data_IF_568919154726
#
_entry.id   IF_568919154726
#
_cell.length_a   1.000
_cell.length_b   1.000
_cell.length_c   1.000
_cell.angle_alpha   90.00
_cell.angle_beta   90.00
_cell.angle_gamma   90.00
#
_symmetry.space_group_name_H-M   'P 1'
#
loop_
_entity.id
_entity.type
_entity.pdbx_description
1 polymer ?
#
# COMPACT_ATOMS: atom_id res chain seq x y z
N UNK A 1 -11.97 31.36 -17.47
CA UNK A 1 -11.76 30.93 -16.03
C UNK A 1 -10.09 31.07 -15.68
N UNK A 2 -9.44 31.19 -14.37
CA UNK A 2 -8.25 31.32 -14.18
C UNK A 2 -7.87 29.92 -13.35
N UNK A 3 -6.68 29.15 -14.33
CA UNK A 3 -5.90 28.73 -13.94
C UNK A 3 -5.27 27.98 -12.96
N UNK A 4 -6.44 28.15 -11.76
CA UNK A 4 -6.22 27.62 -10.08
C UNK A 4 -6.04 25.93 -10.31
N UNK A 5 -6.50 24.70 -10.92
CA UNK A 5 -6.08 24.19 -11.25
C UNK A 5 -5.26 24.11 -12.77
N UNK A 6 -4.04 24.60 -12.55
CA UNK A 6 -3.00 24.29 -13.81
C UNK A 6 -2.43 23.16 -14.00
N UNK A 7 -1.94 21.99 -15.00
CA UNK A 7 -1.52 20.98 -15.18
C UNK A 7 -0.14 20.90 -14.28
N UNK A 8 0.33 22.02 -13.85
CA UNK A 8 1.65 21.79 -12.46
C UNK A 8 0.94 21.06 -11.62
N UNK A 9 0.10 21.68 -11.49
CA UNK A 9 -0.88 21.73 -9.64
C UNK A 9 -1.28 20.28 -9.43
N UNK A 10 -1.47 19.62 -10.76
CA UNK A 10 -1.85 18.25 -11.04
C UNK A 10 -0.93 16.91 -10.83
N UNK A 11 0.04 17.61 -11.66
CA UNK A 11 1.01 17.13 -11.74
C UNK A 11 1.76 16.74 -10.21
N UNK A 12 1.64 17.65 -9.67
CA UNK A 12 2.19 17.93 -7.89
C UNK A 12 1.53 16.95 -7.47
N UNK A 13 0.29 17.04 -7.42
CA UNK A 13 -0.74 16.15 -6.48
C UNK A 13 -0.26 14.71 -6.79
N UNK A 14 -0.03 14.50 -7.92
CA UNK A 14 0.30 13.10 -8.58
C UNK A 14 1.04 12.49 -7.85
N UNK A 15 2.42 13.45 -8.36
CA UNK A 15 3.87 13.25 -7.55
C UNK A 15 3.54 12.77 -5.75
N UNK A 16 2.72 13.86 -5.36
CA UNK A 16 2.55 13.81 -3.66
C UNK A 16 2.40 12.33 -3.45
N UNK A 17 0.84 11.85 -3.96
CA UNK A 17 0.56 10.73 -3.99
C UNK A 17 1.09 9.53 -3.68
N UNK A 18 2.21 9.64 -4.91
CA UNK A 18 2.92 8.51 -5.51
C UNK A 18 4.11 8.43 -4.41
N UNK A 19 4.94 9.43 -4.09
CA UNK A 19 6.09 9.41 -2.95
C UNK A 19 5.68 8.79 -1.49
N UNK A 20 4.10 9.59 -1.43
CA UNK A 20 3.25 8.98 0.01
C UNK A 20 3.00 7.23 -0.30
N UNK A 21 2.19 7.49 -1.38
CA UNK A 21 2.40 5.66 -1.20
C UNK A 21 3.45 4.87 -1.26
N UNK A 22 4.04 5.27 -2.09
CA UNK A 22 5.81 4.66 -2.00
C UNK A 22 6.19 4.11 -0.71
N UNK A 23 6.39 5.52 0.12
CA UNK A 23 6.91 5.78 1.80
C UNK A 23 6.25 4.52 2.53
N UNK A 24 4.90 4.62 2.56
CA UNK A 24 4.23 3.30 2.96
C UNK A 24 4.23 2.24 2.79
N UNK A 25 4.11 1.92 1.76
CA UNK A 25 4.64 0.76 1.24
C UNK A 25 5.79 -0.06 1.05
N UNK A 26 7.02 0.93 1.56
CA UNK A 26 8.72 0.62 1.66
C UNK A 26 8.59 -0.20 2.68
N UNK A 27 7.69 0.82 4.21
CA UNK A 27 7.89 1.16 5.71
C UNK A 27 7.00 -0.47 5.89
N UNK A 28 6.30 -0.74 5.48
CA UNK A 28 4.97 -2.18 5.50
C UNK A 28 5.84 -3.12 4.69
N UNK A 29 5.96 -2.98 3.81
CA UNK A 29 7.35 -4.30 3.17
C UNK A 29 8.55 -4.59 3.68
N UNK A 30 8.78 -4.14 4.98
CA UNK A 30 9.94 -4.27 5.91
C UNK A 30 9.47 -4.93 6.86
N UNK A 31 8.07 -4.88 7.49
CA UNK A 31 7.51 -5.80 8.63
C UNK A 31 7.07 -6.96 7.89
N UNK A 32 6.64 -7.23 6.55
CA UNK A 32 6.01 -8.31 6.09
C UNK A 32 7.54 -9.59 5.56
N UNK A 33 8.59 -8.47 5.53
CA UNK A 33 9.66 -9.18 5.18
C UNK A 33 10.46 -9.95 6.58
N UNK A 34 10.47 -9.03 7.12
CA UNK A 34 10.50 -9.51 8.78
C UNK A 34 9.70 -10.76 8.97
N UNK A 35 8.11 -10.31 9.28
CA UNK A 35 7.48 -11.63 9.60
C UNK A 35 7.69 -12.91 8.62
N UNK A 36 8.26 -12.89 7.66
CA UNK A 36 8.34 -13.93 6.81
C UNK A 36 9.63 -14.60 7.22
N UNK A 37 10.79 -13.92 7.62
CA UNK A 37 12.13 -14.49 8.34
C UNK A 37 12.01 -14.80 9.52
N UNK A 38 10.98 -14.31 10.46
CA UNK A 38 10.76 -14.70 12.23
C UNK A 38 9.72 -16.01 12.09
N UNK A 39 8.91 -15.94 10.83
CA UNK A 39 8.06 -17.27 10.78
C UNK A 39 9.08 -18.74 10.50
N UNK A 40 9.98 -18.39 9.67
CA UNK A 40 10.86 -19.23 9.08
C UNK A 40 11.91 -19.99 10.64
N UNK A 41 12.22 -18.92 11.49
CA UNK A 41 12.98 -19.27 12.73
C UNK A 41 12.15 -19.41 13.93
N UNK A 42 11.09 -19.92 13.65
CA UNK A 42 9.59 -20.12 14.88
C UNK A 42 9.45 -19.29 15.99
N UNK A 43 9.82 -17.70 15.91
CA UNK A 43 9.11 -16.74 16.61
C UNK A 43 7.51 -16.33 16.37
N UNK A 44 6.98 -16.36 17.71
CA UNK A 44 5.66 -15.70 17.69
C UNK A 44 6.20 -13.76 17.80
N UNK A 45 5.17 -13.72 16.57
CA UNK A 45 5.30 -11.74 16.35
C UNK A 45 4.88 -11.47 17.63
N UNK A 46 5.19 -10.11 18.41
CA UNK A 46 4.46 -10.00 19.40
C UNK A 46 3.13 -8.80 19.31
N UNK A 47 2.82 -8.59 20.28
CA UNK A 47 1.57 -7.87 19.73
C UNK A 47 2.09 -5.67 19.03
N UNK A 48 3.10 -5.46 19.44
CA UNK A 48 3.87 -4.37 19.31
C UNK A 48 3.95 -4.66 17.58
N UNK A 49 4.49 -5.54 16.84
CA UNK A 49 5.03 -5.77 15.52
C UNK A 49 3.56 -5.96 14.55
N UNK A 50 2.66 -6.65 15.38
CA UNK A 50 1.50 -6.58 14.87
C UNK A 50 0.94 -5.05 14.66
N UNK A 51 0.43 -4.53 15.88
CA UNK A 51 0.22 -2.56 15.91
C UNK A 51 0.79 -2.37 14.26
N UNK A 52 2.26 -2.03 14.37
CA UNK A 52 2.81 -1.59 13.39
C UNK A 52 2.48 -2.02 12.44
N UNK A 53 2.66 -3.28 11.91
CA UNK A 53 2.08 -4.08 10.42
C UNK A 53 0.62 -2.99 9.96
N UNK A 54 0.13 -3.37 10.76
CA UNK A 54 -1.63 -2.76 10.80
C UNK A 54 -1.42 -1.12 10.54
N UNK A 55 -0.91 -0.69 11.23
CA UNK A 55 -0.78 0.74 10.66
C UNK A 55 -0.40 1.21 9.68
N UNK A 56 1.10 0.74 9.26
CA UNK A 56 1.94 0.83 7.86
C UNK A 56 0.77 0.67 6.53
N UNK A 57 0.54 -0.98 6.61
CA UNK A 57 -0.62 -1.39 5.79
C UNK A 57 -2.02 -0.23 5.75
N UNK A 58 -2.67 0.40 6.31
CA UNK A 58 -3.97 1.02 6.74
C UNK A 58 -3.43 2.45 6.18
N UNK A 59 -2.19 3.03 6.66
CA UNK A 59 -1.46 4.44 5.77
C UNK A 59 -1.20 4.28 4.17
N UNK A 60 -0.82 2.95 3.53
CA UNK A 60 -0.37 2.52 2.39
C UNK A 60 -1.71 2.58 1.81
N UNK A 61 -2.78 1.88 2.20
CA UNK A 61 -4.04 2.02 1.53
C UNK A 61 -4.79 3.26 1.56
N UNK A 62 -4.51 4.09 2.23
CA UNK A 62 -5.14 5.44 2.19
C UNK A 62 -4.77 6.33 1.40
N UNK A 63 -2.69 6.05 1.68
CA UNK A 63 -2.40 7.14 0.38
C UNK A 63 -2.56 6.44 -1.16
N UNK A 64 -2.60 4.98 -1.44
CA UNK A 64 -3.10 4.17 -2.36
C UNK A 64 -4.51 5.01 -3.14
N UNK A 65 -5.32 5.12 -2.04
CA UNK A 65 -6.66 5.50 -2.55
C UNK A 65 -6.50 7.27 -3.11
N UNK A 66 -5.33 8.03 -2.84
CA UNK A 66 -5.41 9.45 -2.67
C UNK A 66 -4.98 9.07 -4.25
N UNK A 67 -3.93 8.31 -4.41
CA UNK A 67 -3.37 8.63 -5.94
C UNK A 67 -4.21 7.95 -6.82
N UNK A 68 -4.88 7.10 -6.50
CA UNK A 68 -6.14 6.90 -7.55
C UNK A 68 -7.12 8.07 -7.75
N UNK A 69 -7.51 8.74 -6.72
CA UNK A 69 -8.28 10.58 -7.28
C UNK A 69 -7.27 10.98 -7.73
N UNK A 70 -5.93 11.33 -7.83
CA UNK A 70 -5.46 12.36 -7.98
C UNK A 70 -4.93 12.04 -9.67
N UNK A 71 -4.75 10.66 -10.47
CA UNK A 71 -4.99 9.97 -11.14
C UNK A 71 -6.30 10.57 -12.64
N UNK A 72 -7.25 10.49 -11.47
CA UNK A 72 -8.97 10.87 -12.24
C UNK A 72 -8.50 12.08 -12.49
N UNK A 73 -8.00 13.16 -11.94
CA UNK A 73 -8.18 14.51 -12.07
C UNK A 73 -7.67 15.01 -13.34
N UNK A 74 -8.49 15.99 -13.97
CA UNK A 74 -8.57 16.30 -15.68
C UNK A 74 -7.35 17.25 -15.48
N UNK A 75 -6.86 16.86 -16.30
CA UNK A 75 -6.22 16.29 -17.65
C UNK A 75 -5.91 14.52 -16.75
N UNK A 76 -6.76 13.60 -16.81
CA UNK A 76 -6.61 12.36 -16.60
C UNK A 76 -5.23 12.38 -16.55
N UNK A 77 -4.15 10.70 -16.03
CA UNK A 77 -3.55 10.56 -15.90
C UNK A 77 -3.32 9.87 -17.54
N UNK A 78 -2.06 9.31 -18.16
CA UNK A 78 -2.05 8.31 -19.55
C UNK A 78 -2.02 6.86 -18.95
N UNK A 79 -1.30 6.35 -17.59
CA UNK A 79 -1.12 5.76 -16.84
C UNK A 79 -2.07 4.92 -17.11
N UNK A 80 -2.34 3.54 -17.60
CA UNK A 80 -3.37 2.51 -17.45
C UNK A 80 -3.29 1.74 -15.74
N UNK A 81 -4.41 1.89 -15.29
CA UNK A 81 -4.46 1.10 -13.83
C UNK A 81 -5.23 0.10 -14.07
N UNK A 82 -4.64 -0.66 -13.70
CA UNK A 82 -5.37 -2.42 -13.55
C UNK A 82 -6.89 -2.18 -13.07
N UNK A 83 -8.13 -2.79 -13.38
CA UNK A 83 -9.13 -2.49 -12.98
C UNK A 83 -8.88 -3.37 -11.78
N UNK A 84 -8.70 -4.47 -11.78
CA UNK A 84 -8.58 -5.33 -10.37
C UNK A 84 -7.76 -4.14 -9.19
N UNK A 85 -6.53 -4.20 -9.55
CA UNK A 85 -6.09 -3.30 -8.99
C UNK A 85 -6.94 -1.89 -8.04
N UNK A 86 -7.05 -1.42 -8.96
CA UNK A 86 -8.31 -0.01 -8.59
C UNK A 86 -8.80 -0.78 -7.71
N UNK A 87 -10.14 -1.71 -8.10
CA UNK A 87 -11.03 -1.74 -7.47
C UNK A 87 -10.84 -2.43 -5.87
N UNK A 88 -9.84 -3.23 -5.94
CA UNK A 88 -9.25 -3.92 -4.41
C UNK A 88 -8.63 -2.77 -3.96
N UNK A 89 -7.87 -1.63 -4.13
CA UNK A 89 -7.49 -0.44 -3.26
C UNK A 89 -8.64 0.19 -2.59
N UNK A 90 -9.71 0.35 -3.48
CA UNK A 90 -10.93 1.51 -3.25
C UNK A 90 -11.15 0.64 -2.28
N UNK A 91 -11.58 -0.99 -2.45
CA UNK A 91 -12.54 -1.81 -1.13
C UNK A 91 -11.70 -1.57 -0.01
N UNK A 92 -10.43 -2.43 -0.12
CA UNK A 92 -9.43 -2.74 0.93
C UNK A 92 -9.37 -1.44 1.99
N UNK A 93 -9.46 -0.11 1.80
CA UNK A 93 -9.63 0.82 2.66
C UNK A 93 -10.64 1.42 3.50
N UNK A 94 -11.93 0.80 2.51
CA UNK A 94 -13.28 1.35 2.64
C UNK A 94 -13.86 0.05 3.73
N UNK A 95 -13.09 -0.97 3.43
CA UNK A 95 -12.77 -1.95 5.02
C UNK A 95 -12.27 -2.19 6.08
N UNK A 96 -11.30 -1.74 5.68
CA UNK A 96 -9.82 -1.27 6.74
C UNK A 96 -10.60 -0.46 7.67
N UNK A 97 -11.08 1.10 7.43
CA UNK A 97 -11.94 1.57 8.46
C UNK A 97 -13.72 1.51 8.99
N UNK A 98 -14.30 0.52 7.87
CA UNK A 98 -15.83 -0.01 8.30
C UNK A 98 -16.17 -0.91 9.07
N UNK A 99 -14.65 -1.91 9.12
CA UNK A 99 -15.57 -3.69 9.65
C UNK A 99 -15.18 -3.26 11.07
N UNK A 100 -15.92 -3.58 11.66
CA UNK A 100 -16.04 -3.39 13.38
C UNK A 100 -15.22 -4.30 13.92
N UNK A 101 -14.82 -5.38 13.47
CA UNK A 101 -13.90 -6.33 14.20
C UNK A 101 -12.22 -5.32 13.92
N UNK A 102 -11.90 -4.34 12.82
CA UNK A 102 -10.83 -3.87 12.78
C UNK A 102 -11.10 -2.11 13.20
N UNK A 103 -11.83 -2.21 13.99
CA UNK A 103 -12.42 -0.85 15.16
C UNK A 103 -11.88 -0.94 16.26
N UNK A 104 -10.59 -0.80 16.65
CA UNK A 104 -9.95 -0.77 17.79
C UNK A 104 -9.09 0.45 17.84
N UNK A 105 -8.64 1.33 16.68
CA UNK A 105 -7.79 1.91 16.71
C UNK A 105 -8.11 3.11 16.75
N UNK A 106 -9.66 4.23 16.20
CA UNK A 106 -9.72 5.42 16.56
C UNK A 106 -10.59 5.54 17.51
N UNK A 107 -10.44 5.49 18.62
CA UNK A 107 -11.37 5.71 20.00
C UNK A 107 -12.74 6.13 19.99
N UNK A 108 -13.24 5.03 20.14
CA UNK A 108 -14.84 5.97 20.88
C UNK A 108 -15.53 4.34 21.58
N UNK A 109 -15.73 4.63 22.95
CA UNK A 109 -16.81 3.87 23.90
C UNK A 109 -17.89 4.67 23.68
N UNK A 110 -19.03 4.21 23.77
CA UNK A 110 -19.21 2.19 23.54
C UNK A 110 -19.02 2.31 22.32
N UNK A 111 -18.66 0.80 21.88
CA UNK A 111 -18.76 0.35 20.78
C UNK A 111 -20.05 0.48 19.80
N UNK A 112 -19.71 1.32 18.72
CA UNK A 112 -20.82 1.43 17.52
C UNK A 112 -21.19 0.06 16.47
N UNK A 113 -22.40 -0.21 17.02
CA UNK A 113 -23.65 -1.13 16.29
C UNK A 113 -22.67 -1.40 15.26
N UNK A 114 -22.97 -2.61 14.14
CA UNK A 114 -22.60 -3.41 12.63
C UNK A 114 -22.92 -1.87 11.81
N UNK A 115 -22.07 -1.95 11.34
CA UNK A 115 -22.11 -0.88 9.72
C UNK A 115 -23.03 -1.59 8.68
N UNK A 116 -24.16 -1.18 8.35
CA UNK A 116 -25.45 -1.11 7.05
C UNK A 116 -24.59 -1.42 5.87
N UNK A 117 -23.39 -1.24 5.82
CA UNK A 117 -22.70 -0.71 4.53
C UNK A 117 -22.31 -2.54 3.85
N UNK A 118 -22.98 -2.36 2.18
CA UNK A 118 -22.44 -2.96 0.97
C UNK A 118 -21.32 -3.58 1.19
N UNK A 119 -20.45 -2.32 1.39
CA UNK A 119 -19.05 -2.61 0.63
C UNK A 119 -18.29 -3.83 1.50
N UNK A 120 -18.73 -3.97 2.62
CA UNK A 120 -17.80 -4.86 3.58
C UNK A 120 -18.34 -6.13 2.66
N UNK A 121 -19.39 -6.53 2.61
CA UNK A 121 -20.25 -7.79 2.49
C UNK A 121 -19.67 -8.60 0.45
N UNK A 122 -19.25 -7.39 -0.09
CA UNK A 122 -19.37 -7.79 -1.60
C UNK A 122 -17.48 -8.14 -1.79
N UNK A 123 -16.51 -8.09 -0.60
CA UNK A 123 -15.55 -8.48 -0.13
C UNK A 123 -14.85 -9.87 0.01
N UNK A 124 -15.98 -10.04 1.12
CA UNK A 124 -15.90 -11.19 1.89
C UNK A 124 -16.99 -12.17 1.31
N UNK A 125 -17.77 -11.80 0.08
CA UNK A 125 -18.59 -12.55 -0.71
C UNK A 125 -17.35 -13.35 -1.34
N UNK A 126 -16.58 -12.50 -2.33
CA UNK A 126 -14.95 -12.69 -3.26
C UNK A 126 -13.87 -13.65 -1.97
N UNK A 127 -13.57 -13.62 -1.08
CA UNK A 127 -12.67 -14.12 0.06
C UNK A 127 -13.25 -14.99 0.91
N UNK A 128 -13.90 -15.92 0.58
CA UNK A 128 -14.47 -16.94 2.02
C UNK A 128 -13.38 -17.50 2.46
N UNK A 129 -12.59 -17.79 2.21
CA UNK A 129 -11.66 -18.81 2.82
C UNK A 129 -10.86 -17.84 3.76
N UNK A 130 -10.00 -16.82 3.11
CA UNK A 130 -8.74 -15.89 3.66
C UNK A 130 -9.06 -15.37 5.06
N UNK A 131 -9.94 -14.89 5.40
CA UNK A 131 -10.65 -13.62 6.33
C UNK A 131 -10.30 -12.50 5.88
N UNK A 132 -10.77 -11.46 6.80
CA UNK A 132 -10.87 -9.71 5.93
C UNK A 132 -8.95 -9.57 5.64
N UNK A 133 -8.34 -10.01 6.62
CA UNK A 133 -6.83 -9.11 6.22
C UNK A 133 -5.62 -10.15 7.03
N UNK A 134 -4.56 -11.40 6.29
CA UNK A 134 -3.43 -11.20 6.45
C UNK A 134 -2.45 -9.74 5.74
N UNK A 135 -2.37 -8.71 7.16
CA UNK A 135 -1.41 -8.06 6.91
C UNK A 135 0.17 -7.65 6.87
N UNK A 136 0.42 -9.04 7.18
CA UNK A 136 1.60 -9.63 7.06
C UNK A 136 1.70 -10.61 5.77
N UNK A 137 0.34 -11.02 4.80
CA UNK A 137 0.55 -12.15 3.66
C UNK A 137 1.50 -11.78 2.56
N UNK A 138 1.89 -13.17 2.11
CA UNK A 138 3.08 -12.80 1.38
C UNK A 138 2.88 -14.10 0.40
N UNK A 139 3.52 -14.03 -0.75
CA UNK A 139 3.71 -15.59 -2.12
C UNK A 139 4.99 -15.86 -2.20
N UNK A 140 5.56 -16.44 -2.33
CA UNK A 140 6.88 -16.78 -3.18
C UNK A 140 6.57 -16.43 -4.50
N UNK A 141 5.19 -16.76 -5.01
CA UNK A 141 5.07 -16.18 -6.97
C UNK A 141 4.65 -14.72 -6.41
N UNK A 142 4.47 -14.34 -6.14
CA UNK A 142 3.45 -12.58 -6.04
C UNK A 142 4.35 -11.49 -5.40
N UNK A 143 5.08 -12.42 -3.86
CA UNK A 143 5.87 -10.89 -3.35
C UNK A 143 5.10 -10.75 -2.11
N UNK A 144 5.01 -9.85 -1.40
CA UNK A 144 4.09 -9.34 -0.40
C UNK A 144 3.18 -8.70 -0.77
N UNK A 145 1.56 -9.32 0.10
CA UNK A 145 0.62 -8.62 -0.83
C UNK A 145 -0.42 -7.67 0.02
N UNK A 146 -0.64 -6.44 -0.15
CA UNK A 146 -1.57 -5.60 0.32
C UNK A 146 -2.63 -6.25 0.18
N UNK A 147 -3.66 -6.62 -0.66
CA UNK A 147 -4.58 -7.36 -0.68
C UNK A 147 -4.46 -8.52 -1.73
N UNK A 148 -5.29 -9.74 -0.95
CA UNK A 148 -5.54 -10.92 -1.81
C UNK A 148 -5.35 -10.96 -3.41
N UNK A 149 -5.58 -9.97 -4.38
CA UNK A 149 -5.08 -9.50 -5.29
C UNK A 149 -4.35 -8.08 -5.75
N UNK A 150 -3.62 -7.36 -4.40
CA UNK A 150 -2.59 -6.13 -4.65
C UNK A 150 -1.55 -7.14 -4.38
N UNK A 151 -0.70 -7.24 -5.59
CA UNK A 151 0.66 -7.38 -4.47
C UNK A 151 1.84 -6.13 -4.59
N UNK A 152 2.71 -5.73 -3.42
CA UNK A 152 3.79 -5.07 -3.80
C UNK A 152 4.09 -4.42 -5.13
N UNK A 153 5.16 -5.70 -5.56
CA UNK A 153 5.36 -5.45 -7.20
C UNK A 153 4.59 -4.49 -8.15
N UNK A 154 3.08 -4.98 -8.61
CA UNK A 154 2.25 -4.74 -8.72
C UNK A 154 2.46 -3.08 -8.40
N UNK A 155 2.07 -2.91 -7.40
CA UNK A 155 1.76 -1.13 -6.58
C UNK A 155 3.33 -0.73 -7.21
N UNK A 156 3.97 -0.97 -7.03
CA UNK A 156 5.34 -0.49 -7.23
C UNK A 156 5.71 0.08 -8.83
N UNK A 157 5.43 -1.10 -10.16
CA UNK A 157 5.38 -0.89 -11.27
C UNK A 157 4.04 0.46 -11.47
N UNK A 158 2.76 0.68 -11.16
CA UNK A 158 2.25 1.50 -10.84
C UNK A 158 2.48 3.35 -10.29
N UNK A 159 3.08 2.87 -9.28
CA UNK A 159 4.02 4.09 -9.09
C UNK A 159 5.14 4.78 -9.67
N UNK A 160 6.13 3.90 -10.22
CA UNK A 160 7.10 3.80 -11.09
C UNK A 160 5.98 4.58 -12.27
N UNK A 161 5.34 4.03 -12.90
CA UNK A 161 4.82 4.66 -14.46
C UNK A 161 4.22 5.79 -14.25
N UNK A 162 3.34 6.19 -12.81
CA UNK A 162 3.12 7.71 -12.65
C UNK A 162 4.42 8.56 -12.32
N UNK A 163 5.06 8.30 -11.29
CA UNK A 163 6.23 9.14 -11.54
C UNK A 163 7.00 9.33 -12.71
N UNK A 164 7.15 8.32 -13.79
CA UNK A 164 7.93 8.28 -14.93
C UNK A 164 7.23 9.58 -15.86
N UNK A 165 5.75 9.31 -15.98
CA UNK A 165 4.71 10.27 -16.75
C UNK A 165 5.20 11.82 -16.28
N UNK A 166 4.89 11.90 -14.75
CA UNK A 166 5.00 13.28 -14.00
C UNK A 166 5.95 13.75 -14.40
N UNK A 167 7.60 13.12 -14.25
CA UNK A 167 8.53 13.80 -14.22
C UNK A 167 9.17 13.80 -15.85
N UNK A 168 8.11 13.43 -16.96
CA UNK A 168 8.17 13.28 -18.46
C UNK A 168 7.43 15.04 -18.99
N UNK A 169 6.48 14.95 -17.94
CA UNK A 169 6.00 16.34 -18.01
C UNK A 169 6.60 17.49 -17.52
N UNK A 170 7.18 17.66 -15.94
CA UNK A 170 7.45 18.31 -15.40
C UNK A 170 8.85 17.91 -15.05
N UNK A 171 10.22 18.04 -15.48
CA UNK A 171 11.40 17.44 -15.07
C UNK A 171 11.80 18.74 -13.41
N UNK A 172 11.07 19.79 -13.29
CA UNK A 172 11.70 20.24 -12.30
C UNK A 172 11.12 19.63 -10.84
N UNK A 173 9.77 18.77 -10.75
CA UNK A 173 9.55 17.98 -9.75
C UNK A 173 10.44 17.44 -9.24
N UNK A 174 11.67 16.73 -9.89
CA UNK A 174 12.48 15.56 -9.62
C UNK A 174 13.30 15.98 -8.04
N UNK A 175 13.48 16.79 -7.41
CA UNK A 175 14.03 17.44 -6.32
C UNK A 175 12.33 16.95 -5.20
N UNK A 176 11.76 16.95 -5.63
CA UNK A 176 10.18 16.26 -4.68
C UNK A 176 10.70 14.63 -4.47
N UNK A 177 11.32 13.87 -5.37
CA UNK A 177 11.31 12.66 -5.62
C UNK A 177 12.52 12.20 -3.99
N UNK A 178 12.14 11.69 -3.15
CA UNK A 178 12.92 11.59 -2.07
C UNK A 178 13.63 9.79 -2.56
N UNK A 179 14.91 9.80 -2.14
CA UNK A 179 15.47 8.18 -2.55
C UNK A 179 15.02 7.17 -2.06
N UNK A 180 14.92 6.26 -3.18
CA UNK A 180 13.89 5.42 -2.83
C UNK A 180 15.34 4.31 -1.70
N UNK A 181 14.43 3.65 -1.08
CA UNK A 181 15.02 2.68 0.21
C UNK A 181 15.33 1.54 -0.71
N UNK A 182 16.39 0.51 -0.55
CA UNK A 182 16.72 -0.77 -0.67
C UNK A 182 15.63 -1.81 -0.69
N UNK A 183 14.89 -2.45 -1.48
CA UNK A 183 13.85 -3.30 -1.34
C UNK A 183 14.16 -4.47 -0.31
N UNK A 184 13.48 -4.83 0.33
CA UNK A 184 13.59 -5.74 1.58
C UNK A 184 13.43 -7.11 0.83
N UNK A 185 13.22 -7.31 -0.54
CA UNK A 185 12.76 -8.30 -1.17
C UNK A 185 13.76 -8.72 -2.77
N UNK A 186 13.83 -10.05 -2.95
CA UNK A 186 14.75 -10.65 -4.29
C UNK A 186 13.97 -11.33 -4.59
N UNK A 187 13.99 -11.07 -5.90
CA UNK A 187 13.24 -12.09 -7.04
C UNK A 187 14.55 -12.84 -7.44
N UNK A 188 14.36 -14.37 -7.25
CA UNK A 188 15.24 -15.15 -7.59
C UNK A 188 14.88 -16.38 -8.24
N UNK A 189 14.85 -16.73 -9.34
CA UNK A 189 14.08 -18.19 -10.15
C UNK A 189 12.72 -18.09 -10.15
N UNK A 190 12.01 -16.72 -10.23
CA UNK A 190 10.75 -16.54 -10.39
C UNK A 190 10.06 -16.81 -9.24
N UNK A 191 10.84 -16.49 -8.06
CA UNK A 191 10.32 -16.58 -7.03
C UNK A 191 10.80 -15.18 -5.51
N UNK A 192 9.80 -14.59 -5.11
CA UNK A 192 10.14 -13.72 -4.09
C UNK A 192 10.69 -14.29 -2.80
N UNK A 193 11.90 -13.62 -2.21
CA UNK A 193 12.32 -13.65 -1.20
C UNK A 193 12.87 -12.77 -0.06
N UNK A 194 12.25 -12.62 1.16
CA UNK A 194 12.94 -11.29 2.24
C UNK A 194 14.97 -11.77 1.62
N UNK A 195 15.34 -9.84 1.87
CA UNK A 195 16.70 -10.29 1.93
C UNK A 195 17.21 -11.26 3.73
N UNK A 196 18.57 -11.37 3.25
CA UNK A 196 19.08 -11.55 4.43
C UNK A 196 20.12 -10.15 4.92
N UNK A 197 19.60 -9.50 5.83
CA UNK A 197 20.45 -8.15 6.45
C UNK A 197 19.68 -6.41 5.90
N UNK A 198 19.18 -5.37 6.82
CA UNK A 198 19.46 -4.39 6.67
C UNK A 198 19.36 -4.07 8.50
N UNK A 199 19.55 -4.66 9.26
CA UNK A 199 19.65 -4.57 10.65
C UNK A 199 20.96 -4.40 11.36
N UNK A 200 21.92 -4.50 10.57
CA UNK A 200 23.64 -4.77 10.86
C UNK A 200 24.41 -3.52 10.62
N UNK A 201 23.80 -2.40 10.42
CA UNK A 201 24.55 -1.15 10.32
C UNK A 201 24.54 -0.29 11.84
N UNK A 202 24.01 -0.73 12.68
CA UNK A 202 23.85 0.57 13.94
C UNK A 202 24.30 0.04 15.22
N UNK A 203 25.20 -0.93 14.96
CA UNK A 203 26.27 -2.00 15.92
C UNK A 203 27.54 -1.95 15.18
N UNK A 204 28.32 -0.93 14.97
CA UNK A 204 29.47 -0.46 14.86
C UNK A 204 30.26 0.63 15.06
#
# INVERSE_FOLDING_TARGET
>A
MDGYFNESGINRERLVWTVATRRQLERWELLVAAAVREAWADRQLSGADVWSAQIEHHFTLVAARHLLHALDLDPATSVSVNPILRAELIEGRDLHEHWPENMPVFNVRPRVAEPQYRSGKDFAARNPDTGPYDWLEWSNQTGAQLLPHVSAPALHELLDAVEAEVLGRDATLSKYVPPRVASPWLHKNGEWWPTATAVEKSAS
#
